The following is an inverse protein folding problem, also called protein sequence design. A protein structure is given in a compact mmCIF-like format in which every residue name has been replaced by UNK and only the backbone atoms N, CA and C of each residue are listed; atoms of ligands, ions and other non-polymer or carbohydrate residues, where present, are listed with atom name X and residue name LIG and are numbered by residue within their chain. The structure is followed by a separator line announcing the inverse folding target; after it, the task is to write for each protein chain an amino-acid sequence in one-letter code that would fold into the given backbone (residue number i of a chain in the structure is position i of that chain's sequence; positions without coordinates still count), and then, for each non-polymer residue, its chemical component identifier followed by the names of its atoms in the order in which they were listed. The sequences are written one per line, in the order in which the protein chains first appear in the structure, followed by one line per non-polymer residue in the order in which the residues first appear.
data_IF_665972666903
#
_entry.id   IF_665972666903
#
_cell.length_a   1.000
_cell.length_b   1.000
_cell.length_c   1.000
_cell.angle_alpha   90.00
_cell.angle_beta   90.00
_cell.angle_gamma   90.00
#
_symmetry.space_group_name_H-M   'P 1'
#
loop_
_entity.id
_entity.type
_entity.pdbx_description
1 polymer ?
#
# COMPACT_ATOMS: atom_id res chain seq x y z
N UNK A 1 -13.40 -13.96 5.09
CA UNK A 1 -13.61 -12.66 5.58
C UNK A 1 -13.35 -11.74 4.53
N UNK A 2 -14.08 -11.15 4.01
CA UNK A 2 -14.23 -10.17 2.86
C UNK A 2 -13.11 -8.71 3.16
N UNK A 3 -11.97 -8.31 2.89
CA UNK A 3 -11.64 -6.82 3.23
C UNK A 3 -12.27 -5.70 2.46
N UNK A 4 -13.11 -5.05 3.40
CA UNK A 4 -13.82 -4.41 3.02
C UNK A 4 -13.02 -2.86 2.48
N UNK A 5 -13.57 -2.77 1.27
CA UNK A 5 -12.87 -1.68 0.25
C UNK A 5 -13.14 -0.24 0.69
N UNK A 6 -11.76 0.48 0.50
CA UNK A 6 -12.06 1.83 1.36
C UNK A 6 -11.74 2.67 0.43
N UNK A 7 -12.13 4.26 0.27
CA UNK A 7 -12.12 5.26 -0.38
C UNK A 7 -10.39 5.65 -0.51
N UNK A 8 -10.07 6.00 -1.61
CA UNK A 8 -8.61 7.27 -1.21
C UNK A 8 -8.64 8.13 -0.26
N UNK A 9 -9.57 9.01 0.16
CA UNK A 9 -9.59 10.05 0.65
C UNK A 9 -9.83 9.21 2.55
N UNK A 10 -10.06 8.17 2.55
CA UNK A 10 -10.41 7.41 4.04
C UNK A 10 -8.83 6.45 4.01
N UNK A 11 -8.62 5.81 3.11
CA UNK A 11 -7.38 5.32 3.06
C UNK A 11 -6.06 6.32 3.10
N UNK A 12 -6.34 7.68 2.78
CA UNK A 12 -5.22 9.08 2.94
C UNK A 12 -5.53 8.78 4.58
N UNK A 13 -6.31 9.41 5.11
CA UNK A 13 -6.34 9.29 6.83
C UNK A 13 -5.89 8.42 8.14
N UNK A 14 -5.83 7.13 7.37
CA UNK A 14 -5.58 5.90 8.07
C UNK A 14 -4.28 5.62 7.44
N UNK A 15 -3.63 6.37 6.92
CA UNK A 15 -2.02 6.66 6.47
C UNK A 15 -1.13 7.87 6.74
N UNK A 16 -2.09 8.96 7.79
CA UNK A 16 -1.76 10.13 8.07
C UNK A 16 -1.52 11.05 6.88
N UNK A 17 -1.59 10.75 5.85
CA UNK A 17 -0.87 11.42 3.95
C UNK A 17 -2.33 12.15 3.54
N UNK A 18 -1.96 12.43 2.45
CA UNK A 18 -2.69 13.27 1.61
C UNK A 18 -3.35 12.25 0.53
N UNK A 19 -4.36 12.49 -0.11
CA UNK A 19 -5.03 11.97 -1.08
C UNK A 19 -4.47 12.59 -2.22
N UNK A 20 -4.00 13.63 -2.47
CA UNK A 20 -2.79 14.17 -3.41
C UNK A 20 -1.90 13.37 -3.47
N UNK A 21 -1.07 13.66 -2.65
CA UNK A 21 0.60 12.09 -2.33
C UNK A 21 -0.04 10.77 -2.46
N UNK A 22 -1.33 10.36 -2.49
CA UNK A 22 -1.46 8.97 -2.60
C UNK A 22 -1.13 8.73 -4.39
N UNK A 23 -2.13 10.09 -5.33
CA UNK A 23 -2.26 9.78 -6.17
C UNK A 23 -1.14 10.05 -7.21
N UNK A 24 0.15 10.92 -6.46
CA UNK A 24 1.14 11.40 -7.28
C UNK A 24 1.74 9.99 -7.18
N UNK A 25 1.81 9.35 -6.06
CA UNK A 25 3.18 7.85 -5.66
C UNK A 25 2.29 7.07 -6.70
N UNK A 26 1.13 6.55 -6.79
CA UNK A 26 0.48 5.76 -7.83
C UNK A 26 0.85 5.81 -9.24
N UNK A 27 0.55 6.98 -9.78
CA UNK A 27 0.74 7.62 -11.38
C UNK A 27 2.45 7.90 -11.43
N UNK A 28 2.80 8.18 -10.61
CA UNK A 28 4.48 8.15 -10.74
C UNK A 28 5.26 6.54 -10.70
N UNK A 29 4.46 5.62 -9.78
CA UNK A 29 5.13 4.49 -9.70
C UNK A 29 4.61 3.21 -9.79
N UNK A 30 3.58 3.17 -10.22
CA UNK A 30 2.30 2.26 -10.73
C UNK A 30 1.08 1.42 -9.73
N UNK A 31 1.95 1.88 -8.47
CA UNK A 31 1.74 1.20 -7.15
C UNK A 31 2.02 1.91 -6.07
N UNK A 32 1.10 1.96 -5.12
CA UNK A 32 1.44 2.18 -3.71
C UNK A 32 2.22 1.17 -3.03
N UNK A 33 3.52 1.57 -2.87
CA UNK A 33 4.14 0.76 -2.26
C UNK A 33 3.75 -1.05 -2.46
N UNK A 34 3.85 -1.62 -3.42
CA UNK A 34 3.34 -2.69 -3.98
C UNK A 34 1.71 -2.74 -3.66
N UNK A 35 1.24 -2.07 -3.30
CA UNK A 35 -0.67 -2.06 -3.13
C UNK A 35 -0.84 -1.26 -4.81
N UNK A 36 -1.76 -2.33 -4.93
CA UNK A 36 -2.57 -1.99 -6.24
C UNK A 36 -4.16 -1.39 -6.13
N UNK A 37 -5.09 -0.53 -6.24
CA UNK A 37 -6.06 -0.33 -6.05
C UNK A 37 -7.20 -0.52 -7.06
N UNK A 38 -8.57 -0.93 -6.80
CA UNK A 38 -9.24 -1.80 -7.73
C UNK A 38 -9.64 -0.01 -8.62
N UNK A 39 -9.92 0.16 -9.75
CA UNK A 39 -10.26 1.06 -10.69
C UNK A 39 -11.75 0.88 -11.22
N UNK A 40 -12.59 1.76 -10.58
CA UNK A 40 -13.96 1.23 -10.68
C UNK A 40 -14.73 2.46 -12.07
N UNK A 41 -15.34 1.91 -12.78
CA UNK A 41 -15.98 2.63 -13.74
C UNK A 41 -16.33 3.76 -13.84
N UNK A 42 -16.57 4.32 -12.76
CA UNK A 42 -16.06 5.48 -12.60
C UNK A 42 -15.13 6.58 -12.20
N UNK A 43 -13.76 6.04 -12.90
CA UNK A 43 -12.90 6.40 -12.33
C UNK A 43 -12.42 6.90 -11.02
N UNK A 44 -12.84 6.28 -9.87
CA UNK A 44 -12.61 5.93 -8.76
C UNK A 44 -11.58 5.06 -8.00
N UNK A 45 -10.55 5.06 -7.24
CA UNK A 45 -10.00 3.97 -6.54
C UNK A 45 -10.48 3.68 -5.30
N UNK A 46 -10.36 2.21 -5.48
CA UNK A 46 -10.80 1.11 -4.09
C UNK A 46 -9.39 0.55 -3.26
N UNK A 47 -9.25 1.42 -1.83
CA UNK A 47 -8.04 0.48 -1.53
C UNK A 47 -8.64 -0.44 -0.59
N UNK A 48 -7.81 -1.48 -0.22
CA UNK A 48 -8.07 -2.73 1.14
C UNK A 48 -8.36 -1.73 2.21
N UNK A 49 -8.95 -2.26 2.86
CA UNK A 49 -9.22 -1.79 4.07
C UNK A 49 -8.32 -1.69 5.14
N UNK A 50 -7.75 -2.84 4.90
CA UNK A 50 -6.35 -3.08 6.01
C UNK A 50 -4.98 -2.67 5.18
N UNK A 51 -5.28 -1.55 4.70
CA UNK A 51 -3.92 -1.15 3.64
C UNK A 51 -2.71 -1.02 4.51
N UNK A 52 -2.91 0.08 5.66
CA UNK A 52 -1.94 0.35 6.77
C UNK A 52 -1.47 -1.09 7.16
N UNK A 53 -2.02 -2.01 7.31
CA UNK A 53 -1.35 -3.43 8.19
C UNK A 53 -0.91 -3.84 7.02
N UNK A 54 -1.44 -3.98 5.51
CA UNK A 54 -0.21 -4.70 4.93
C UNK A 54 0.91 -3.98 4.54
N UNK A 55 1.19 -2.23 4.31
CA UNK A 55 2.02 -1.81 4.39
C UNK A 55 2.60 -2.02 5.51
N UNK A 56 2.78 -2.22 6.64
CA UNK A 56 3.73 -2.26 7.72
C UNK A 56 4.10 -4.11 7.57
N UNK A 57 3.43 -4.70 7.17
CA UNK A 57 4.09 -6.22 7.04
C UNK A 57 4.97 -6.25 5.49
N UNK A 58 4.43 -5.92 4.52
CA UNK A 58 5.38 -5.37 3.84
C UNK A 58 6.70 -5.03 4.01
N UNK A 59 7.10 -3.79 4.90
CA UNK A 59 8.07 -3.48 5.42
C UNK A 59 8.80 -4.15 6.05
N UNK A 60 8.42 -5.16 6.54
CA UNK A 60 8.61 -6.51 8.02
C UNK A 60 9.63 -7.44 6.98
N UNK A 61 8.44 -7.62 6.15
CA UNK A 61 8.96 -8.41 4.94
C UNK A 61 10.42 -8.52 4.30
N UNK A 62 10.45 -6.82 3.54
CA UNK A 62 11.54 -6.50 3.41
C UNK A 62 12.44 -6.62 4.49
N UNK A 63 12.46 -6.17 5.58
CA UNK A 63 13.54 -6.62 6.82
C UNK A 63 13.99 -7.36 6.89
N UNK A 64 13.18 -8.32 7.25
CA UNK A 64 13.49 -9.69 7.54
C UNK A 64 14.16 -10.36 6.12
N UNK A 65 13.93 -9.98 4.77
CA UNK A 65 14.42 -10.51 3.43
C UNK A 65 16.21 -10.06 3.65
N UNK A 66 16.13 -8.93 4.03
CA UNK A 66 18.16 -8.08 3.90
C UNK A 66 18.45 -8.94 5.44
N UNK A 67 18.03 -8.81 6.18
CA UNK A 67 18.77 -9.82 7.30
C UNK A 67 19.09 -11.14 6.89
N UNK A 68 18.15 -12.14 6.12
CA UNK A 68 18.67 -13.08 5.41
C UNK A 68 19.03 -13.00 4.92
N UNK A 69 19.83 -12.22 3.85
CA UNK A 69 20.42 -11.80 2.80
C UNK A 69 21.69 -11.36 3.51
N UNK A 70 21.98 -11.32 4.99
CA UNK A 70 23.17 -10.76 5.53
C UNK A 70 23.84 -11.82 6.36
N UNK A 71 22.83 -12.91 7.14
CA UNK A 71 23.45 -13.97 7.34
C UNK A 71 24.05 -15.07 6.76
N UNK A 72 23.45 -15.16 5.18
CA UNK A 72 23.32 -16.32 4.34
C UNK A 72 24.85 -16.10 3.54
N UNK A 73 25.44 -15.04 3.64
CA UNK A 73 26.80 -14.21 3.04
C UNK A 73 27.77 -14.37 3.74
N UNK A 74 28.47 -15.06 4.28
CA UNK A 74 29.93 -16.04 4.86
C UNK A 74 30.28 -17.19 4.39
#
# INVERSE_FOLDING_TARGET
MTIEQITTRRAAELLQTTSHAMRIRLFRSGSYYGILPEKLPNGRLMWPGNIRERLIEARKEAARAYETALMQGN
#
